data_IF_354628016217
#
_entry.id   IF_354628016217
#
_cell.length_a   1.000
_cell.length_b   1.000
_cell.length_c   1.000
_cell.angle_alpha   90.00
_cell.angle_beta   90.00
_cell.angle_gamma   90.00
#
_symmetry.space_group_name_H-M   'P 1'
#
loop_
_entity.id
_entity.type
_entity.pdbx_description
1 polymer ?
#
# COMPACT_ATOMS: atom_id res chain seq x y z
N UNK A 1 -6.78 27.36 5.32
CA UNK A 1 -5.71 26.81 4.59
C UNK A 1 -5.38 24.87 4.82
N UNK A 2 -5.78 24.41 4.11
CA UNK A 2 -5.48 22.51 4.57
C UNK A 2 -4.14 22.83 5.40
N UNK A 3 -3.91 22.04 6.46
CA UNK A 3 -3.03 21.19 6.97
C UNK A 3 -2.37 20.31 6.31
N UNK A 4 -0.97 19.82 6.87
CA UNK A 4 0.00 19.16 5.80
C UNK A 4 -1.05 17.71 6.49
N UNK A 5 -1.35 17.03 7.30
CA UNK A 5 -1.84 16.20 7.46
C UNK A 5 -3.08 16.07 6.66
N UNK A 6 -3.99 17.16 6.28
CA UNK A 6 -5.39 17.33 5.93
C UNK A 6 -4.85 16.93 4.37
N UNK A 7 -3.67 17.52 3.90
CA UNK A 7 -3.58 17.70 2.77
C UNK A 7 -2.97 15.94 2.02
N UNK A 8 -2.30 15.67 3.12
CA UNK A 8 -1.76 14.08 2.37
C UNK A 8 -2.94 13.06 2.77
N UNK A 9 -4.08 13.15 3.25
CA UNK A 9 -5.13 12.44 3.59
C UNK A 9 -6.02 12.78 2.00
N UNK A 10 -6.24 14.11 2.05
CA UNK A 10 -6.80 14.02 0.52
C UNK A 10 -6.57 13.52 -0.96
N UNK A 11 -4.83 13.35 -0.86
CA UNK A 11 -4.25 12.58 -1.89
C UNK A 11 -4.18 11.45 -1.64
N UNK A 12 -4.67 10.70 -0.77
CA UNK A 12 -4.21 9.98 -0.42
C UNK A 12 -5.67 9.09 -1.07
N UNK A 13 -7.00 9.82 -0.66
CA UNK A 13 -8.37 9.38 -1.17
C UNK A 13 -8.17 9.63 -2.75
N UNK A 14 -7.80 10.86 -3.01
CA UNK A 14 -7.73 10.76 -4.46
C UNK A 14 -7.06 9.73 -5.17
N UNK A 15 -6.14 9.24 -5.08
CA UNK A 15 -5.35 8.20 -5.12
C UNK A 15 -5.96 6.90 -5.27
N UNK A 16 -6.88 6.33 -3.95
CA UNK A 16 -7.53 5.64 -3.72
C UNK A 16 -8.58 5.38 -5.00
N UNK A 17 -9.20 6.66 -5.30
CA UNK A 17 -9.71 6.63 -6.40
C UNK A 17 -9.70 6.28 -7.82
N UNK A 18 -8.43 6.79 -7.90
CA UNK A 18 -7.83 6.03 -9.25
C UNK A 18 -7.20 4.79 -9.19
N UNK A 19 -6.93 3.99 -8.23
CA UNK A 19 -6.50 3.02 -8.01
C UNK A 19 -7.94 1.77 -8.14
N UNK A 20 -9.03 2.57 -7.39
CA UNK A 20 -10.48 1.55 -7.91
C UNK A 20 -10.89 1.71 -9.15
N UNK A 21 -10.48 2.68 -9.97
CA UNK A 21 -11.44 2.67 -11.50
C UNK A 21 -10.32 2.23 -12.13
N UNK A 22 -9.21 1.99 -12.08
CA UNK A 22 -7.96 1.28 -12.72
C UNK A 22 -7.90 -0.40 -12.42
N UNK A 23 -8.95 -0.53 -11.24
CA UNK A 23 -8.46 -2.15 -10.69
C UNK A 23 -7.37 -2.30 -10.58
N UNK A 24 -6.83 -1.42 -9.80
CA UNK A 24 -5.06 -1.52 -9.38
C UNK A 24 -4.81 -2.11 -7.81
N UNK A 25 -4.26 -2.83 -7.54
CA UNK A 25 -3.88 -2.95 -6.28
C UNK A 25 -2.49 -2.59 -5.87
N UNK A 26 -2.11 -1.66 -4.57
CA UNK A 26 -0.95 -0.61 -3.96
C UNK A 26 -0.36 -0.62 -3.17
N UNK A 27 0.44 -0.28 -2.63
CA UNK A 27 1.26 0.19 -1.38
C UNK A 27 2.28 1.32 -1.62
N UNK A 28 1.41 2.68 -1.06
CA UNK A 28 1.43 3.66 -1.57
C UNK A 28 2.37 4.71 -0.08
N UNK A 29 3.44 5.48 -0.48
CA UNK A 29 3.41 6.20 0.96
C UNK A 29 3.64 7.69 0.40
N UNK A 30 3.12 8.62 1.46
CA UNK A 30 3.19 9.73 0.63
C UNK A 30 4.10 10.82 1.72
N UNK A 31 4.55 12.04 1.73
CA UNK A 31 5.45 12.95 2.26
C UNK A 31 5.02 14.27 1.95
N UNK A 32 5.26 14.92 2.92
CA UNK A 32 5.46 16.54 3.17
C UNK A 32 6.16 16.94 4.65
N UNK A 33 6.97 17.97 4.32
CA UNK A 33 7.47 17.90 5.65
C UNK A 33 7.14 17.91 6.91
N UNK A 34 7.56 17.16 7.64
CA UNK A 34 7.18 16.70 9.09
C UNK A 34 5.77 15.89 9.29
N UNK A 35 5.61 15.26 7.96
CA UNK A 35 4.23 14.38 8.29
C UNK A 35 4.60 13.19 7.01
N UNK A 36 4.20 12.23 6.94
CA UNK A 36 4.19 10.75 6.44
C UNK A 36 2.76 10.32 6.27
N UNK A 37 2.67 9.82 5.47
CA UNK A 37 1.50 8.92 4.87
C UNK A 37 0.73 8.17 4.22
N UNK A 38 0.13 6.76 4.57
CA UNK A 38 0.70 5.43 3.79
C UNK A 38 -0.52 4.63 3.87
N UNK A 39 -0.68 3.98 3.12
CA UNK A 39 -1.78 3.10 2.80
C UNK A 39 -1.29 1.88 2.19
N UNK A 40 -2.48 0.66 2.22
CA UNK A 40 -2.35 0.02 1.09
C UNK A 40 -3.88 0.12 0.58
N UNK A 41 -3.85 -0.84 -0.72
CA UNK A 41 -5.43 -0.89 -1.63
C UNK A 41 -5.32 -1.75 -2.19
N UNK A 42 -5.88 -3.12 -1.83
CA UNK A 42 -6.25 -4.37 -1.66
C UNK A 42 -7.44 -4.90 -2.42
N UNK A 43 -8.59 -3.96 -2.98
CA UNK A 43 -9.21 -3.97 -3.56
C UNK A 43 -9.68 -4.18 -5.12
N UNK A 44 -8.95 -5.01 -5.78
CA UNK A 44 -9.53 -4.59 -7.25
C UNK A 44 -10.20 -6.18 -7.24
N UNK A 45 -11.39 -6.09 -8.06
CA UNK A 45 -12.14 -7.32 -8.66
C UNK A 45 -12.09 -8.70 -8.84
N UNK A 46 -10.22 -9.35 -9.02
CA UNK A 46 -9.57 -9.95 -9.32
C UNK A 46 -9.13 -10.71 -7.90
N UNK A 47 -9.11 -9.69 -6.73
CA UNK A 47 -8.96 -10.01 -5.32
C UNK A 47 -9.88 -11.15 -4.89
N UNK A 48 -9.71 -11.95 -3.79
CA UNK A 48 -10.64 -11.83 -2.69
C UNK A 48 -10.16 -11.45 -1.42
N UNK A 49 -8.70 -10.68 -1.37
CA UNK A 49 -8.06 -9.58 -0.51
C UNK A 49 -9.80 -8.37 -0.41
N UNK A 50 -9.83 -8.52 0.87
CA UNK A 50 -10.48 -7.03 0.91
C UNK A 50 -9.90 -6.28 1.81
N UNK A 51 -9.45 -5.16 2.22
CA UNK A 51 -9.63 -4.42 3.56
C UNK A 51 -10.72 -3.25 3.90
N UNK A 52 -11.04 -4.01 4.80
CA UNK A 52 -12.51 -3.86 6.00
C UNK A 52 -12.62 -2.48 6.43
N UNK A 53 -11.59 -2.48 7.23
CA UNK A 53 -10.80 -1.08 7.71
C UNK A 53 -9.58 -0.66 7.39
N UNK A 54 -8.87 0.29 8.17
CA UNK A 54 -7.46 0.45 8.67
C UNK A 54 -6.37 -0.66 9.14
N UNK A 55 -7.15 -1.32 9.81
CA UNK A 55 -6.22 -2.48 10.70
C UNK A 55 -6.94 -3.80 10.56
N UNK A 56 -8.27 -3.82 8.97
CA UNK A 56 -8.18 -5.54 8.82
C UNK A 56 -8.47 -5.83 7.76
N UNK A 57 -7.83 -6.73 7.00
CA UNK A 57 -7.77 -7.32 5.71
C UNK A 57 -8.37 -8.65 5.79
N UNK A 58 -9.83 -8.83 5.26
CA UNK A 58 -10.55 -9.86 4.75
C UNK A 58 -10.19 -10.21 3.83
N UNK A 59 -10.21 -12.26 3.85
CA UNK A 59 -10.36 -13.15 2.79
C UNK A 59 -11.39 -13.82 2.24
N UNK A 60 -12.01 -13.48 1.44
CA UNK A 60 -13.26 -14.19 1.18
C UNK A 60 -12.63 -15.26 0.11
N UNK A 61 -12.36 -16.52 0.78
CA UNK A 61 -11.31 -17.46 0.35
C UNK A 61 -12.38 -18.87 0.37
N UNK A 62 -13.19 -18.74 0.96
CA UNK A 62 -14.18 -20.43 1.34
C UNK A 62 -15.05 -20.52 0.00
N UNK A 63 -15.37 -21.78 -0.37
CA UNK A 63 -16.10 -22.70 -1.69
C UNK A 63 -17.81 -21.66 -1.64
N UNK A 64 -18.47 -21.48 -0.58
CA UNK A 64 -19.75 -20.97 -0.02
C UNK A 64 -19.55 -19.40 -0.56
N UNK A 65 -18.74 -18.85 -1.19
CA UNK A 65 -18.45 -17.35 -1.65
C UNK A 65 -18.55 -17.26 -2.86
N UNK A 66 -18.03 -18.05 -3.52
CA UNK A 66 -18.13 -18.72 -5.42
C UNK A 66 -19.15 -19.45 -5.42
N UNK A 67 -19.17 -19.20 -6.94
CA UNK A 67 -20.44 -19.83 -8.39
C UNK A 67 -19.68 -21.07 -8.08
N UNK A 68 -18.23 -21.51 -8.44
CA UNK A 68 -17.37 -22.46 -8.77
C UNK A 68 -16.28 -22.65 -8.19
N UNK A 69 -15.46 -23.93 -7.76
CA UNK A 69 -14.16 -24.52 -7.43
C UNK A 69 -13.25 -23.63 -8.39
N UNK A 70 -13.52 -23.59 -9.86
CA UNK A 70 -12.74 -22.85 -10.75
C UNK A 70 -12.57 -21.32 -10.43
N UNK A 71 -13.11 -20.42 -9.92
CA UNK A 71 -13.53 -19.46 -9.59
C UNK A 71 -12.63 -19.06 -8.21
N UNK A 72 -12.96 -19.92 -7.54
CA UNK A 72 -12.49 -19.94 -6.14
C UNK A 72 -11.16 -19.95 -6.46
N UNK A 73 -10.68 -21.10 -6.49
CA UNK A 73 -8.67 -21.35 -7.17
C UNK A 73 -7.97 -20.33 -7.91
N UNK A 74 -8.93 -19.50 -9.06
CA UNK A 74 -8.82 -18.43 -9.68
C UNK A 74 -8.28 -17.02 -8.98
N UNK A 75 -9.04 -16.87 -7.84
CA UNK A 75 -9.31 -15.59 -7.28
C UNK A 75 -8.06 -15.69 -6.39
N UNK A 76 -8.25 -17.36 -5.67
CA UNK A 76 -6.61 -16.79 -4.23
C UNK A 76 -5.64 -17.23 -5.09
N UNK A 77 -5.52 -17.73 -6.13
CA UNK A 77 -4.11 -17.85 -7.17
C UNK A 77 -3.92 -16.29 -7.72
N UNK A 78 -4.34 -15.68 -8.50
CA UNK A 78 -4.55 -13.95 -8.49
C UNK A 78 -4.20 -13.40 -7.50
N UNK A 79 -4.53 -13.41 -6.12
CA UNK A 79 -4.77 -12.59 -4.67
C UNK A 79 -3.25 -12.74 -3.95
N UNK A 80 -3.03 -14.10 -4.51
CA UNK A 80 -1.17 -14.80 -3.49
C UNK A 80 -0.16 -14.30 -4.56
N UNK A 81 -0.50 -14.14 -5.99
CA UNK A 81 0.22 -13.78 -7.17
C UNK A 81 0.43 -12.24 -6.94
N UNK A 82 -0.40 -11.52 -6.27
CA UNK A 82 -0.55 -9.82 -6.34
C UNK A 82 0.06 -9.49 -5.25
N UNK A 83 -0.21 -10.50 -4.15
CA UNK A 83 0.70 -10.11 -2.67
C UNK A 83 2.23 -10.45 -2.68
N UNK A 84 2.62 -11.07 -3.18
CA UNK A 84 4.06 -11.55 -3.49
C UNK A 84 4.47 -10.43 -4.37
N UNK A 85 3.93 -10.38 -5.46
CA UNK A 85 4.18 -9.01 -6.49
C UNK A 85 4.64 -7.89 -5.37
N UNK A 86 3.67 -7.32 -4.82
CA UNK A 86 3.63 -6.36 -4.03
C UNK A 86 4.28 -6.04 -3.01
N UNK A 87 5.05 -7.26 -2.28
CA UNK A 87 5.81 -7.11 -1.29
C UNK A 87 7.07 -7.03 -1.68
N UNK A 88 7.68 -7.65 -3.09
CA UNK A 88 8.49 -7.40 -3.44
C UNK A 88 9.19 -6.49 -4.53
N UNK A 89 8.12 -5.46 -5.04
CA UNK A 89 8.30 -4.01 -5.48
C UNK A 89 8.56 -3.30 -4.14
N UNK A 90 7.42 -3.53 -3.16
CA UNK A 90 7.47 -2.57 -1.89
C UNK A 90 9.06 -2.79 -0.91
N UNK A 91 9.51 -3.87 -1.20
CA UNK A 91 10.78 -4.17 -0.49
C UNK A 91 11.95 -3.91 -1.39
N UNK A 92 11.51 -3.56 -2.49
CA UNK A 92 13.10 -3.22 -3.30
C UNK A 92 12.64 -1.95 -2.92
N UNK A 93 11.69 -0.76 -3.27
CA UNK A 93 11.20 0.44 -2.74
C UNK A 93 11.82 0.96 -1.33
N UNK A 94 12.07 0.01 -0.49
CA UNK A 94 12.25 0.51 0.71
C UNK A 94 14.22 0.33 0.76
N UNK A 95 14.54 -0.59 0.40
CA UNK A 95 16.03 -0.49 -0.01
C UNK A 95 16.44 0.46 -0.85
N UNK A 96 15.85 0.59 -1.62
CA UNK A 96 16.05 2.03 -2.73
C UNK A 96 16.77 3.82 -1.68
N UNK A 97 15.02 3.66 -1.44
CA UNK A 97 14.93 4.64 -0.46
C UNK A 97 16.12 5.03 0.95
N UNK A 98 16.04 3.32 1.25
CA UNK A 98 17.26 3.12 2.41
C UNK A 98 18.70 3.81 1.96
N UNK A 99 19.01 3.26 0.87
CA UNK A 99 20.52 3.68 -0.05
C UNK A 99 20.97 5.32 -0.07
N UNK A 100 19.56 5.84 -0.79
CA UNK A 100 19.50 7.28 -0.56
C UNK A 100 19.87 8.03 0.29
N UNK A 101 18.79 7.33 1.41
CA UNK A 101 18.82 8.12 2.43
C UNK A 101 20.44 8.22 3.25
N UNK A 102 20.80 7.11 3.12
CA UNK A 102 22.43 6.71 4.10
C UNK A 102 23.41 7.47 3.34
N UNK A 103 23.52 7.41 1.64
CA UNK A 103 24.12 8.30 0.99
C UNK A 103 24.22 9.72 1.21
N UNK A 104 22.86 10.86 1.84
CA UNK A 104 22.66 12.11 1.57
C UNK A 104 23.06 12.64 2.74
N UNK A 105 22.88 11.59 4.30
CA UNK A 105 23.44 11.72 5.14
C UNK A 105 25.20 11.50 4.80
N UNK A 106 25.60 11.04 5.03
CA UNK A 106 26.74 10.65 4.98
C UNK A 106 27.57 12.07 3.91
N UNK A 107 26.84 12.39 2.54
CA UNK A 107 27.41 13.74 1.82
C UNK A 107 26.91 14.80 2.87
N UNK A 108 25.95 14.97 3.38
CA UNK A 108 25.84 16.33 4.01
C UNK A 108 25.41 16.32 5.34
N UNK A 109 26.46 15.24 6.20
CA UNK A 109 25.98 15.27 7.51
C UNK A 109 24.56 15.32 8.05
N UNK A 110 23.65 15.10 7.93
CA UNK A 110 22.50 15.12 8.04
C UNK A 110 22.20 14.93 9.05
N UNK A 111 21.19 15.56 10.11
CA UNK A 111 20.57 15.41 11.51
C UNK A 111 19.32 15.05 11.02
N UNK A 112 18.78 13.73 11.82
CA UNK A 112 17.21 13.46 11.73
C UNK A 112 16.42 13.82 12.78
N UNK A 113 15.52 14.23 12.96
CA UNK A 113 14.33 14.32 13.61
C UNK A 113 14.61 13.13 14.79
N UNK A 114 14.11 12.77 15.82
CA UNK A 114 13.75 11.94 16.44
C UNK A 114 12.29 10.79 15.55
N UNK A 115 12.38 10.30 14.94
CA UNK A 115 11.05 9.51 14.05
C UNK A 115 10.55 8.79 15.30
N UNK A 116 8.74 9.23 15.82
CA UNK A 116 8.43 8.27 16.16
C UNK A 116 8.31 6.79 15.36
N UNK A 117 8.29 5.46 16.13
CA UNK A 117 7.89 4.46 14.88
C UNK A 117 6.34 4.27 15.13
N UNK A 118 6.61 3.72 13.55
CA UNK A 118 4.96 3.90 13.51
C UNK A 118 3.92 3.04 14.39
#
# INVERSE_FOLDING_TARGET
>A
MNTPDTMLKVAAEEIKEILRKYNIAAAVSLHTPGHGEHFVHLNPTYSCAYIYNENEVRFYSKREQYNSLAEQLEKQTTTSNMLIILKQITAYNFTVLMQLSDSFDELTNAEHFKLKSP
#
